data_IF_483652509507
#
_entry.id   IF_483652509507
#
_cell.length_a   1.000
_cell.length_b   1.000
_cell.length_c   1.000
_cell.angle_alpha   90.00
_cell.angle_beta   90.00
_cell.angle_gamma   90.00
#
_symmetry.space_group_name_H-M   'P 1'
#
loop_
_entity.id
_entity.type
_entity.pdbx_description
1 polymer ?
#
# COMPACT_ATOMS: atom_id res chain seq x y z
N UNK A 1 -15.65 7.93 -18.51
CA UNK A 1 -16.78 7.51 -17.45
C UNK A 1 -16.79 9.18 -16.98
N UNK A 2 -18.42 9.79 -16.49
CA UNK A 2 -18.31 10.74 -16.13
C UNK A 2 -17.56 11.23 -14.79
N UNK A 3 -16.32 12.21 -14.93
CA UNK A 3 -15.98 12.82 -13.71
C UNK A 3 -16.59 13.31 -12.76
N UNK A 4 -16.54 12.48 -12.11
CA UNK A 4 -17.18 12.63 -10.14
C UNK A 4 -16.60 14.32 -10.31
N UNK A 5 -17.44 14.82 -9.81
CA UNK A 5 -17.49 16.93 -9.06
C UNK A 5 -16.41 16.15 -7.84
N UNK A 6 -15.79 17.38 -7.32
CA UNK A 6 -14.90 17.29 -6.12
C UNK A 6 -15.57 16.88 -4.57
N UNK A 7 -17.27 17.88 -4.52
CA UNK A 7 -18.54 17.67 -4.01
C UNK A 7 -18.72 16.10 -3.83
N UNK A 8 -18.66 15.39 -4.72
CA UNK A 8 -19.29 13.56 -4.82
C UNK A 8 -17.99 13.69 -4.35
N UNK A 9 -16.64 13.83 -4.55
CA UNK A 9 -15.67 12.99 -4.07
C UNK A 9 -15.48 13.00 -2.47
N UNK A 10 -15.51 14.16 -2.04
CA UNK A 10 -15.57 14.67 -0.79
C UNK A 10 -17.02 13.73 -0.10
N UNK A 11 -17.93 13.66 -0.15
CA UNK A 11 -19.35 13.22 0.17
C UNK A 11 -18.85 11.39 0.44
N UNK A 12 -18.49 11.13 -0.87
CA UNK A 12 -17.67 9.14 -0.66
C UNK A 12 -17.00 8.98 0.37
N UNK A 13 -15.90 9.96 0.41
CA UNK A 13 -14.58 9.79 1.43
C UNK A 13 -15.08 9.84 2.38
N UNK A 14 -15.99 10.58 2.90
CA UNK A 14 -16.63 10.91 4.78
C UNK A 14 -17.14 9.35 4.76
N UNK A 15 -18.44 9.01 3.93
CA UNK A 15 -19.01 7.70 4.02
C UNK A 15 -17.91 6.86 4.41
N UNK A 16 -17.19 6.76 3.39
CA UNK A 16 -15.64 5.72 3.75
C UNK A 16 -15.22 5.79 4.82
N UNK A 17 -14.92 6.84 5.45
CA UNK A 17 -14.18 7.11 6.90
C UNK A 17 -15.16 6.73 7.84
N UNK A 18 -15.91 7.56 7.87
CA UNK A 18 -17.22 7.32 8.66
C UNK A 18 -17.23 5.60 9.14
N UNK A 19 -17.47 4.90 7.78
CA UNK A 19 -17.82 3.01 8.05
C UNK A 19 -16.36 2.84 8.62
N UNK A 20 -15.14 2.83 8.21
CA UNK A 20 -14.36 2.41 8.61
C UNK A 20 -13.98 2.60 10.25
N UNK A 21 -14.45 4.20 10.64
CA UNK A 21 -13.93 4.58 12.39
C UNK A 21 -15.03 3.32 12.98
N UNK A 22 -15.95 2.94 12.91
CA UNK A 22 -16.72 2.17 13.04
C UNK A 22 -15.76 0.87 14.00
N UNK A 23 -14.53 0.49 13.33
CA UNK A 23 -13.57 -0.62 13.56
C UNK A 23 -12.54 -0.23 14.62
N UNK A 24 -12.85 1.30 14.99
CA UNK A 24 -10.90 1.99 15.03
C UNK A 24 -10.69 1.24 16.47
N UNK A 25 -11.32 1.07 17.46
CA UNK A 25 -11.21 0.08 18.56
C UNK A 25 -10.48 -1.47 18.54
N UNK A 26 -10.85 -2.54 17.20
CA UNK A 26 -10.92 -3.10 16.65
C UNK A 26 -8.99 -3.32 16.42
N UNK A 27 -8.87 -2.22 14.85
CA UNK A 27 -7.90 -1.89 14.85
C UNK A 27 -6.69 -1.43 15.95
N UNK A 28 -7.26 -1.10 16.75
CA UNK A 28 -6.45 -0.26 17.90
C UNK A 28 -5.83 -1.54 18.76
N UNK A 29 -6.63 -2.14 19.24
CA UNK A 29 -5.88 -3.14 19.87
C UNK A 29 -5.35 -4.31 19.14
N UNK A 30 -5.71 -4.56 17.53
CA UNK A 30 -4.96 -5.41 16.80
C UNK A 30 -3.36 -4.91 16.48
N UNK A 31 -3.37 -3.57 16.82
CA UNK A 31 -2.08 -2.97 16.09
C UNK A 31 -1.49 -2.63 17.39
N UNK A 32 -1.77 -2.49 18.42
CA UNK A 32 -1.37 -2.39 20.15
C UNK A 32 -0.71 -3.72 19.88
N UNK A 33 -1.04 -4.54 20.33
CA UNK A 33 -0.82 -6.12 20.55
C UNK A 33 0.20 -6.74 19.88
N UNK A 34 -0.04 -6.47 18.37
CA UNK A 34 0.51 -7.53 16.90
C UNK A 34 1.33 -6.37 16.97
N UNK A 35 1.32 -5.15 16.22
CA UNK A 35 2.28 -4.72 15.80
C UNK A 35 2.12 -3.03 16.38
N UNK A 36 3.01 -3.41 17.84
CA UNK A 36 2.50 -1.59 18.30
C UNK A 36 3.28 -0.51 17.74
N UNK A 37 4.42 -0.78 16.66
CA UNK A 37 5.42 0.05 16.43
C UNK A 37 5.03 1.13 15.08
N UNK A 38 3.72 0.37 14.54
CA UNK A 38 3.13 0.54 13.23
C UNK A 38 1.53 1.08 13.91
N UNK A 39 1.22 1.20 15.17
CA UNK A 39 0.06 1.58 15.65
C UNK A 39 -0.59 3.16 15.21
N UNK A 40 -1.64 3.38 14.52
CA UNK A 40 -1.77 5.33 14.11
C UNK A 40 -3.10 5.24 14.38
N UNK A 41 -4.22 3.91 15.29
CA UNK A 41 -4.92 4.32 15.68
C UNK A 41 -5.46 4.68 17.03
N UNK A 42 -4.24 4.44 17.66
CA UNK A 42 -3.92 5.11 19.19
C UNK A 42 -4.25 6.47 19.43
N UNK A 43 -4.58 7.31 18.21
CA UNK A 43 -4.37 9.08 18.11
C UNK A 43 -2.98 9.83 18.20
N UNK A 44 -2.02 8.89 18.22
CA UNK A 44 -0.78 9.52 17.72
C UNK A 44 -0.41 10.14 16.49
N UNK A 45 -1.14 9.73 15.60
CA UNK A 45 -1.25 10.39 14.19
C UNK A 45 -2.09 11.48 14.19
N UNK A 46 -3.09 11.77 14.89
CA UNK A 46 -4.10 13.05 15.16
C UNK A 46 -3.51 14.00 15.67
N UNK A 47 -3.00 13.63 16.55
CA UNK A 47 -2.34 14.37 17.62
C UNK A 47 -0.82 14.91 17.06
N UNK A 48 -0.14 16.10 17.52
CA UNK A 48 1.04 16.68 16.99
C UNK A 48 2.25 15.58 18.30
N UNK A 49 1.99 15.31 19.29
CA UNK A 49 2.75 14.63 19.91
C UNK A 49 3.69 13.55 19.23
N UNK A 50 4.38 13.17 18.72
CA UNK A 50 5.54 12.18 18.38
C UNK A 50 6.63 11.86 19.37
N UNK A 51 6.85 10.95 19.26
CA UNK A 51 8.06 9.73 19.93
C UNK A 51 7.33 9.30 21.04
N UNK A 52 6.55 9.07 21.22
CA UNK A 52 5.55 8.31 22.59
C UNK A 52 6.14 7.22 22.37
N UNK A 53 6.20 6.66 23.67
CA UNK A 53 6.82 5.00 24.47
C UNK A 53 5.31 4.14 23.60
N UNK A 54 5.17 3.16 22.29
CA UNK A 54 4.97 2.59 22.05
C UNK A 54 4.97 1.26 22.79
N UNK A 55 3.61 0.37 23.10
CA UNK A 55 3.46 -1.20 23.09
C UNK A 55 3.78 -1.03 25.27
N UNK A 56 3.43 -0.01 25.66
CA UNK A 56 3.77 0.06 27.42
C UNK A 56 2.34 -1.14 27.94
N UNK A 57 1.58 -0.94 26.91
CA UNK A 57 0.38 -2.56 27.19
C UNK A 57 0.61 -4.10 27.11
N UNK A 58 2.04 -4.13 26.40
CA UNK A 58 2.42 -5.42 25.70
C UNK A 58 3.63 -6.29 26.70
N UNK A 59 2.94 -7.04 27.11
CA UNK A 59 3.68 -8.01 28.51
C UNK A 59 3.70 -8.77 28.04
N UNK A 60 3.60 -9.61 26.67
CA UNK A 60 3.88 -11.03 25.92
C UNK A 60 4.07 -10.56 24.93
N UNK A 61 4.99 -11.13 23.92
CA UNK A 61 5.79 -11.20 22.64
C UNK A 61 5.38 -12.27 22.10
N UNK A 62 4.32 -12.86 22.46
CA UNK A 62 4.01 -14.24 21.46
C UNK A 62 3.40 -13.59 19.88
N UNK A 63 2.51 -12.73 20.48
CA UNK A 63 1.44 -11.62 18.92
C UNK A 63 2.29 -11.08 18.19
N UNK A 64 3.27 -10.25 18.88
CA UNK A 64 4.03 -10.08 17.93
C UNK A 64 5.10 -10.71 17.12
N UNK A 65 5.63 -11.89 17.68
CA UNK A 65 6.35 -12.71 17.17
C UNK A 65 5.54 -13.62 15.91
N UNK A 66 4.33 -13.83 16.84
CA UNK A 66 3.61 -14.20 15.34
C UNK A 66 3.43 -13.40 14.36
N UNK A 67 3.27 -11.84 14.12
CA UNK A 67 2.71 -11.48 12.96
C UNK A 67 3.82 -11.10 11.94
N UNK A 68 5.25 -11.21 12.90
CA UNK A 68 6.50 -11.02 12.11
C UNK A 68 6.93 -12.54 11.49
N UNK A 69 6.60 -13.45 12.06
CA UNK A 69 6.73 -14.87 11.22
C UNK A 69 5.91 -15.42 10.56
N UNK A 70 4.71 -14.75 10.41
CA UNK A 70 3.55 -14.61 9.50
C UNK A 70 3.93 -13.42 8.19
N UNK A 71 4.99 -12.27 8.23
CA UNK A 71 5.06 -11.76 7.12
C UNK A 71 6.71 -12.28 6.52
N UNK A 72 7.38 -12.94 7.18
CA UNK A 72 8.35 -13.57 6.82
C UNK A 72 7.92 -14.94 6.14
N UNK A 73 7.36 -15.94 6.86
CA UNK A 73 6.78 -16.64 6.06
C UNK A 73 6.25 -16.35 4.49
N UNK A 74 5.13 -15.85 4.44
CA UNK A 74 4.40 -15.30 3.71
C UNK A 74 5.34 -14.59 2.15
N UNK A 75 6.30 -13.67 2.68
CA UNK A 75 7.74 -13.22 2.00
C UNK A 75 8.26 -14.58 1.29
N UNK A 76 8.69 -15.28 1.88
CA UNK A 76 9.76 -16.23 2.00
C UNK A 76 9.03 -17.40 0.95
N UNK A 77 7.24 -17.69 0.95
CA UNK A 77 6.95 -18.43 0.36
C UNK A 77 6.48 -17.79 -0.82
N UNK A 78 6.05 -16.95 -1.01
CA UNK A 78 5.46 -16.18 -2.34
C UNK A 78 6.39 -15.11 -3.45
N UNK A 79 7.09 -14.57 -2.30
CA UNK A 79 8.11 -13.02 -3.14
C UNK A 79 9.52 -13.75 -2.61
N UNK A 80 9.87 -15.15 -2.88
CA UNK A 80 11.48 -15.04 -2.21
C UNK A 80 12.20 -13.95 -3.11
N UNK A 81 12.94 -13.13 -2.63
CA UNK A 81 14.14 -12.27 -3.27
C UNK A 81 14.38 -12.83 -4.19
N UNK A 82 15.29 -13.95 -4.57
CA UNK A 82 16.02 -14.39 -4.89
C UNK A 82 16.19 -15.33 -6.42
N UNK A 83 14.68 -15.46 -6.18
CA UNK A 83 13.81 -16.65 -7.20
C UNK A 83 12.65 -15.52 -7.98
N UNK A 84 12.30 -16.48 -8.94
CA UNK A 84 11.63 -16.00 -9.96
C UNK A 84 10.11 -16.61 -9.75
N UNK A 85 9.48 -16.01 -8.81
CA UNK A 85 8.01 -16.58 -8.06
C UNK A 85 6.48 -16.48 -9.05
N UNK A 86 6.92 -15.88 -10.55
CA UNK A 86 6.15 -15.87 -11.10
C UNK A 86 6.36 -15.92 -12.75
N UNK A 87 5.61 -16.77 -14.00
CA UNK A 87 6.01 -16.59 -14.76
C UNK A 87 4.75 -16.05 -15.85
N UNK A 88 5.06 -15.39 -17.39
CA UNK A 88 3.73 -14.84 -18.13
C UNK A 88 3.90 -16.11 -19.03
N UNK A 89 2.63 -16.63 -19.33
CA UNK A 89 2.53 -17.52 -20.15
C UNK A 89 1.13 -16.43 -21.26
N UNK A 90 1.48 -17.46 -22.76
CA UNK A 90 0.56 -17.27 -23.47
C UNK A 90 -0.89 -17.77 -22.94
N UNK A 91 -1.59 -16.71 -23.89
CA UNK A 91 -3.00 -16.73 -23.01
C UNK A 91 -3.94 -17.65 -24.26
N UNK A 92 -5.15 -18.41 -23.74
CA UNK A 92 -6.00 -19.38 -24.58
C UNK A 92 -6.60 -18.84 -26.41
N UNK A 93 -6.62 -17.53 -26.40
CA UNK A 93 -6.85 -17.11 -27.12
C UNK A 93 -5.54 -16.34 -28.43
N UNK A 94 -4.13 -17.28 -28.03
CA UNK A 94 -3.48 -17.61 -28.88
C UNK A 94 -3.60 -18.56 -29.75
N UNK A 95 -2.82 -18.58 -31.36
CA UNK A 95 -2.86 -19.94 -31.78
C UNK A 95 -1.51 -20.52 -31.47
N UNK A 96 -2.10 -21.85 -31.14
CA UNK A 96 -0.92 -23.00 -30.97
C UNK A 96 0.32 -22.69 -31.94
N UNK A 97 -0.24 -22.56 -33.25
CA UNK A 97 1.39 -22.47 -33.70
C UNK A 97 1.90 -21.09 -33.50
N UNK A 98 2.03 -20.21 -33.09
CA UNK A 98 2.64 -19.41 -32.39
C UNK A 98 2.77 -19.39 -31.43
N UNK A 99 2.48 -20.20 -30.64
CA UNK A 99 2.55 -20.61 -28.94
C UNK A 99 4.17 -20.65 -28.47
N UNK A 100 4.86 -21.39 -29.25
CA UNK A 100 6.12 -21.32 -28.49
C UNK A 100 7.03 -20.03 -29.46
N UNK A 101 6.77 -18.98 -30.33
CA UNK A 101 7.65 -17.63 -30.64
C UNK A 101 7.23 -16.63 -29.20
N UNK A 102 5.62 -17.03 -29.30
CA UNK A 102 5.39 -15.80 -28.01
C UNK A 102 5.67 -16.48 -26.77
N UNK A 103 5.81 -17.46 -26.20
CA UNK A 103 6.17 -17.96 -25.08
C UNK A 103 7.86 -17.75 -25.49
N UNK A 104 8.39 -17.77 -26.11
CA UNK A 104 9.82 -17.06 -25.71
C UNK A 104 10.08 -15.76 -25.68
N UNK A 105 9.07 -15.11 -26.25
CA UNK A 105 8.80 -13.33 -26.03
C UNK A 105 8.60 -12.83 -24.64
N UNK A 106 7.26 -13.71 -23.93
CA UNK A 106 7.02 -13.83 -22.83
C UNK A 106 8.23 -13.53 -21.45
N UNK A 107 8.73 -14.75 -21.87
CA UNK A 107 10.40 -15.33 -20.95
C UNK A 107 10.84 -14.05 -20.87
N UNK A 108 11.57 -13.61 -22.36
CA UNK A 108 12.20 -12.26 -21.68
C UNK A 108 11.84 -11.08 -21.09
N UNK A 109 10.05 -11.06 -21.20
CA UNK A 109 9.61 -10.10 -20.80
C UNK A 109 9.21 -10.21 -19.05
N UNK A 110 9.12 -11.37 -18.78
CA UNK A 110 9.70 -11.83 -17.36
C UNK A 110 10.81 -11.70 -16.44
N UNK A 111 11.91 -12.40 -17.25
CA UNK A 111 13.16 -11.54 -16.10
C UNK A 111 13.26 -10.20 -16.63
N UNK A 112 12.77 -9.62 -17.72
CA UNK A 112 13.40 -8.13 -17.66
C UNK A 112 11.99 -7.06 -16.20
N UNK A 113 10.58 -8.02 -16.12
CA UNK A 113 10.92 -7.52 -14.79
C UNK A 113 11.32 -7.78 -13.62
N UNK A 114 11.96 -9.20 -13.47
CA UNK A 114 12.69 -9.43 -12.50
C UNK A 114 13.77 -8.42 -12.20
N UNK A 115 14.63 -8.55 -13.40
CA UNK A 115 15.65 -7.43 -13.06
C UNK A 115 15.17 -6.24 -12.68
N UNK A 116 13.70 -5.29 -13.32
CA UNK A 116 13.25 -4.47 -12.70
C UNK A 116 13.21 -4.29 -11.20
N UNK A 117 12.65 -5.34 -10.53
CA UNK A 117 11.94 -5.44 -9.33
C UNK A 117 13.10 -5.26 -8.29
N UNK A 118 13.85 -5.99 -8.96
CA UNK A 118 15.50 -6.29 -7.92
C UNK A 118 16.03 -5.46 -7.61
N UNK A 119 16.02 -4.13 -9.09
CA UNK A 119 16.75 -2.88 -9.02
C UNK A 119 15.63 -1.80 -8.03
N UNK A 120 14.50 -2.07 -7.85
CA UNK A 120 13.61 -1.54 -6.59
C UNK A 120 13.90 -1.70 -5.11
N UNK A 121 13.03 -1.26 -4.60
CA UNK A 121 12.74 -1.30 -2.79
C UNK A 121 11.91 -2.49 -2.85
N UNK A 122 11.06 -3.14 -3.83
CA UNK A 122 9.51 -4.31 -3.26
C UNK A 122 10.12 -4.93 -2.79
N UNK A 123 11.43 -5.31 -2.05
CA UNK A 123 11.96 -6.72 -1.16
C UNK A 123 11.52 -6.34 0.55
N UNK A 124 11.96 -4.74 0.50
CA UNK A 124 11.38 -4.55 1.70
C UNK A 124 10.07 -3.90 1.99
N UNK A 125 9.46 -3.38 0.67
CA UNK A 125 8.39 -2.81 0.67
C UNK A 125 6.83 -4.11 0.92
N UNK A 126 7.35 -4.83 0.06
CA UNK A 126 6.50 -6.43 0.33
C UNK A 126 6.52 -6.65 1.81
N UNK A 127 7.69 -6.75 2.76
CA UNK A 127 7.81 -7.17 4.22
C UNK A 127 6.40 -6.29 5.00
N UNK A 128 6.65 -5.00 4.47
CA UNK A 128 5.84 -3.94 5.61
C UNK A 128 4.51 -4.31 5.02
N UNK A 129 4.13 -4.35 3.77
CA UNK A 129 2.62 -4.76 3.00
C UNK A 129 2.57 -6.05 4.21
N UNK A 130 3.31 -6.69 3.77
CA UNK A 130 2.58 -8.17 4.13
C UNK A 130 2.12 -8.34 6.35
N UNK A 131 3.09 -7.39 6.80
CA UNK A 131 2.89 -6.90 8.37
C UNK A 131 1.61 -6.48 8.42
N UNK A 132 0.73 -5.13 7.96
CA UNK A 132 -0.03 -4.76 7.68
C UNK A 132 -1.18 -5.83 7.23
N UNK A 133 -1.05 -7.14 6.14
CA UNK A 133 -2.27 -7.85 5.63
C UNK A 133 -2.47 -9.08 7.14
N UNK A 134 -1.14 -9.25 8.07
CA UNK A 134 -1.77 -10.10 9.19
C UNK A 134 -2.99 -9.43 10.03
N UNK A 135 -3.35 -8.00 10.09
CA UNK A 135 -4.37 -7.52 11.11
C UNK A 135 -5.44 -7.52 9.82
N UNK A 136 -5.37 -7.53 8.38
CA UNK A 136 -6.27 -7.56 7.50
C UNK A 136 -6.04 -7.07 6.04
N UNK A 137 -6.37 -5.46 6.26
CA UNK A 137 -6.32 -4.68 4.67
C UNK A 137 -4.71 -4.42 4.59
N UNK A 138 -4.42 -4.67 3.54
CA UNK A 138 -3.21 -3.60 3.33
C UNK A 138 -3.32 -3.25 1.65
N UNK A 139 -2.55 -2.37 1.87
CA UNK A 139 -2.71 -1.47 0.07
C UNK A 139 -1.19 -1.34 -0.35
N UNK A 140 -0.65 -1.59 -1.22
CA UNK A 140 0.60 -1.19 -1.87
C UNK A 140 0.14 0.07 -2.81
N UNK A 141 0.90 1.19 -2.72
CA UNK A 141 1.35 2.13 -3.73
C UNK A 141 2.47 2.15 -4.77
N UNK A 142 1.84 2.18 -6.21
CA UNK A 142 2.85 1.37 -6.65
C UNK A 142 3.23 2.88 -7.67
N UNK A 143 4.35 3.64 -7.96
CA UNK A 143 4.43 5.13 -8.55
C UNK A 143 5.87 5.15 -9.31
N UNK A 144 5.87 5.99 -10.32
CA UNK A 144 7.13 5.84 -11.31
C UNK A 144 7.90 6.86 -10.10
N UNK A 145 9.26 6.44 -10.03
CA UNK A 145 9.67 6.57 -9.57
C UNK A 145 10.51 8.40 -10.06
N UNK A 146 11.14 9.01 -9.06
CA UNK A 146 11.51 10.83 -9.90
C UNK A 146 13.18 10.43 -9.76
N UNK A 147 13.77 9.24 -9.57
CA UNK A 147 15.09 9.01 -9.31
C UNK A 147 15.97 8.61 -10.69
N UNK A 148 17.00 8.87 -10.77
CA UNK A 148 17.73 8.50 -12.25
C UNK A 148 17.51 7.44 -12.50
N UNK A 149 17.49 6.36 -11.71
CA UNK A 149 17.91 4.94 -11.74
C UNK A 149 17.40 3.99 -11.33
N UNK A 150 16.20 4.41 -10.54
CA UNK A 150 14.73 3.52 -9.84
C UNK A 150 13.73 3.92 -11.32
N UNK A 151 12.97 3.22 -11.73
CA UNK A 151 11.56 3.54 -12.39
C UNK A 151 10.53 3.61 -11.90
N UNK A 152 10.37 2.63 -10.75
CA UNK A 152 9.30 1.78 -9.38
C UNK A 152 9.71 2.61 -8.27
N UNK A 153 8.74 2.66 -7.52
CA UNK A 153 8.80 3.26 -6.34
C UNK A 153 7.82 2.36 -5.47
N UNK A 154 8.06 1.67 -4.59
CA UNK A 154 6.11 0.80 -3.46
C UNK A 154 6.38 1.21 -2.70
N UNK A 155 5.54 1.70 -2.14
CA UNK A 155 4.93 2.22 -1.05
C UNK A 155 3.47 1.78 -0.59
N UNK A 156 3.91 0.78 1.04
CA UNK A 156 3.25 0.21 1.70
C UNK A 156 2.82 1.43 2.39
N UNK A 157 0.97 1.60 2.50
CA UNK A 157 0.57 2.57 2.73
C UNK A 157 -0.40 2.11 4.60
N UNK A 158 -0.24 2.19 5.12
CA UNK A 158 -0.55 2.09 6.66
C UNK A 158 -2.18 1.95 6.37
N UNK A 159 -2.72 0.73 6.84
CA UNK A 159 -4.34 0.60 6.89
C UNK A 159 -5.19 2.12 7.48
N UNK A 160 -4.64 2.20 8.24
CA UNK A 160 -4.91 3.26 9.13
C UNK A 160 -5.25 5.11 8.54
N UNK A 161 -4.40 4.98 7.16
CA UNK A 161 -4.63 6.44 6.20
C UNK A 161 -5.76 5.95 4.71
N UNK A 162 -5.70 4.59 5.01
CA UNK A 162 -6.53 4.07 3.73
C UNK A 162 -8.70 3.71 4.23
N UNK A 163 -9.41 4.25 3.39
CA UNK A 163 -10.83 3.91 3.70
C UNK A 163 -11.34 3.43 2.01
N UNK A 164 -11.65 2.63 2.15
CA UNK A 164 -12.24 1.54 1.19
C UNK A 164 -14.05 1.67 0.61
N UNK A 165 -13.99 2.16 -0.38
CA UNK A 165 -15.67 1.93 -0.72
C UNK A 165 -15.85 0.86 -1.76
N UNK A 166 -16.81 -0.12 -0.91
CA UNK A 166 -17.21 -1.23 -1.93
C UNK A 166 -18.06 -0.81 -3.23
N UNK A 167 -18.46 -1.74 -3.94
CA UNK A 167 -19.17 -1.49 -5.13
C UNK A 167 -20.37 -2.46 -4.84
N UNK A 168 -21.45 -2.60 -5.69
CA UNK A 168 -22.60 -3.74 -5.53
C UNK A 168 -22.23 -4.69 -5.23
N UNK A 169 -20.83 -5.08 -6.06
CA UNK A 169 -20.65 -6.69 -6.09
C UNK A 169 -19.62 -7.29 -5.36
N UNK A 170 -19.14 -6.25 -4.29
CA UNK A 170 -18.24 -6.33 -3.01
C UNK A 170 -16.78 -5.67 -3.39
N UNK A 171 -16.72 -5.84 -4.36
CA UNK A 171 -15.41 -5.05 -5.14
C UNK A 171 -15.24 -4.11 -4.71
N UNK A 172 -13.94 -3.58 -4.60
CA UNK A 172 -13.45 -2.55 -3.98
C UNK A 172 -13.82 -0.92 -5.21
N UNK A 173 -14.74 -0.22 -5.14
CA UNK A 173 -14.67 0.66 -6.51
C UNK A 173 -13.53 1.57 -5.91
N UNK A 174 -13.72 2.43 -4.93
CA UNK A 174 -12.60 3.66 -4.82
C UNK A 174 -11.84 2.96 -3.38
N UNK A 175 -10.95 4.06 -3.73
CA UNK A 175 -9.78 4.20 -2.28
C UNK A 175 -9.54 5.34 -2.02
N UNK A 176 -9.59 5.48 -0.49
CA UNK A 176 -9.76 7.50 -0.83
C UNK A 176 -8.54 7.26 0.60
N UNK A 177 -7.22 8.09 0.41
CA UNK A 177 -6.20 8.24 0.82
C UNK A 177 -5.97 9.63 2.15
N UNK A 178 -6.13 9.60 3.37
CA UNK A 178 -5.28 10.34 4.10
C UNK A 178 -4.29 10.92 3.61
N UNK A 179 -3.51 11.76 3.42
CA UNK A 179 -2.11 12.27 3.78
C UNK A 179 -1.84 14.02 3.96
N UNK A 180 -0.71 13.80 4.90
CA UNK A 180 0.28 14.79 5.68
C UNK A 180 0.89 15.46 4.75
N UNK A 181 1.20 15.70 4.07
CA UNK A 181 2.82 16.46 3.73
C UNK A 181 2.82 18.26 3.57
N UNK A 182 3.83 18.60 3.59
CA UNK A 182 4.62 20.05 3.68
C UNK A 182 3.84 20.54 2.50
N UNK A 183 3.55 22.20 2.56
CA UNK A 183 2.82 22.81 1.60
C UNK A 183 3.99 23.05 0.39
N UNK A 184 5.36 22.54 0.66
CA UNK A 184 6.49 22.96 -0.34
C UNK A 184 6.30 22.02 -1.92
N UNK A 185 5.97 20.61 -0.44
CA UNK A 185 5.97 19.19 -1.58
C UNK A 185 4.47 19.01 -2.05
N UNK A 186 4.07 19.96 -2.10
CA UNK A 186 2.28 19.75 -3.00
C UNK A 186 2.80 20.02 -3.95
N UNK A 187 3.50 20.97 -5.25
CA UNK A 187 3.50 21.03 -6.48
C UNK A 187 4.54 19.65 -6.70
N UNK A 188 5.24 19.69 -6.22
CA UNK A 188 6.37 18.82 -6.49
C UNK A 188 5.39 17.18 -6.89
N UNK A 189 4.46 16.86 -5.69
CA UNK A 189 3.19 16.02 -5.56
C UNK A 189 2.75 15.49 -6.73
N UNK A 190 1.95 17.03 -7.25
CA UNK A 190 1.03 16.76 -7.96
C UNK A 190 1.60 18.31 -8.89
N UNK A 191 2.29 18.24 -9.68
CA UNK A 191 2.36 19.05 -10.92
C UNK A 191 1.21 20.27 -11.29
N UNK A 192 0.16 19.82 -11.45
CA UNK A 192 -1.12 20.53 -11.95
C UNK A 192 -2.02 21.14 -10.79
N UNK A 193 -1.53 20.88 -9.81
CA UNK A 193 -2.56 21.33 -8.14
C UNK A 193 -2.17 22.72 -8.25
N UNK A 194 -3.45 23.35 -8.14
CA UNK A 194 -3.72 24.72 -7.58
C UNK A 194 -3.65 24.89 -6.63
N UNK A 195 -2.36 25.66 -5.89
CA UNK A 195 -2.63 26.11 -4.34
C UNK A 195 -2.57 27.25 -4.02
N UNK A 196 -3.80 27.20 -3.36
CA UNK A 196 -4.06 28.79 -2.88
C UNK A 196 -3.20 29.63 -1.90
N UNK A 197 -3.04 31.55 -2.84
CA UNK A 197 -1.81 32.06 -2.15
C UNK A 197 -2.03 31.98 -0.41
N UNK A 198 -3.25 31.38 0.24
CA UNK A 198 -3.14 31.40 1.35
C UNK A 198 -2.26 30.37 2.07
N UNK A 199 -1.99 29.19 1.36
CA UNK A 199 -1.00 28.21 2.17
C UNK A 199 0.66 28.61 1.80
N UNK A 200 0.69 29.10 0.63
CA UNK A 200 2.10 29.42 -0.11
C UNK A 200 2.78 30.53 0.90
N UNK A 201 1.80 31.21 2.53
CA UNK A 201 2.77 32.10 2.95
C UNK A 201 3.38 30.87 4.58
N UNK A 202 3.07 30.15 4.56
CA UNK A 202 3.56 28.78 5.65
C UNK A 202 4.85 28.21 5.10
#
# INVERSE_FOLDING_TARGET
>A
MAQLTAAQLRKRASAAWDRKEQWRSLYDDAYEFGLPQRNLYDGTWESETRGQSKGNRVFDSTAVHATQRFANRMQSGLFPPDKRWMTLQPGTAIPKDADDEVRQALQLYTDRVFDLLRATNFDLAIGEFLMDMCVGTAAMMVQPSTMPHHHIVFTPIPSFLLALEEGPDGNVQNVFRKVKIPVENIERTWPDAKVPDALDRL
#
